data_IF_067835267689
#
_entry.id   IF_067835267689
#
_cell.length_a   1.000
_cell.length_b   1.000
_cell.length_c   1.000
_cell.angle_alpha   90.00
_cell.angle_beta   90.00
_cell.angle_gamma   90.00
#
_symmetry.space_group_name_H-M   'P 1'
#
loop_
_entity.id
_entity.type
_entity.pdbx_description
1 polymer ?
#
# COMPACT_ATOMS: atom_id res chain seq x y z
N UNK A 1 -10.49 -2.51 11.90
CA UNK A 1 -11.30 -2.62 11.01
C UNK A 1 -12.33 -3.86 10.44
N UNK A 2 -13.45 -3.37 10.44
CA UNK A 2 -14.40 -4.78 10.07
C UNK A 2 -14.15 -4.88 8.59
N UNK A 3 -14.03 -6.64 8.64
CA UNK A 3 -14.11 -7.05 7.38
C UNK A 3 -15.11 -7.40 6.57
N UNK A 4 -15.82 -6.38 5.85
CA UNK A 4 -17.04 -6.56 5.49
C UNK A 4 -16.26 -7.04 3.55
N UNK A 5 -17.32 -8.07 2.93
CA UNK A 5 -17.21 -8.38 1.77
C UNK A 5 -17.08 -7.23 0.47
N UNK A 6 -15.71 -7.19 0.09
CA UNK A 6 -15.22 -6.10 -1.19
C UNK A 6 -16.08 -6.70 -1.96
N UNK A 7 -17.18 -6.64 -2.54
CA UNK A 7 -17.69 -6.62 -3.79
C UNK A 7 -17.13 -5.93 -4.98
N UNK A 8 -16.17 -7.04 -5.64
CA UNK A 8 -15.33 -6.16 -6.89
C UNK A 8 -16.56 -6.72 -8.43
N UNK A 9 -16.99 -6.04 -9.22
CA UNK A 9 -17.29 -6.34 -10.45
C UNK A 9 -16.34 -7.69 -11.28
N UNK A 10 -17.12 -8.90 -11.57
CA UNK A 10 -15.85 -10.09 -12.52
C UNK A 10 -15.18 -8.91 -13.94
N UNK A 11 -16.18 -8.09 -14.68
CA UNK A 11 -15.16 -7.81 -15.40
C UNK A 11 -14.26 -6.43 -15.14
N UNK A 12 -13.69 -6.47 -13.82
CA UNK A 12 -12.92 -5.56 -13.38
C UNK A 12 -11.30 -5.94 -13.93
N UNK A 13 -10.62 -4.73 -14.50
CA UNK A 13 -9.10 -4.93 -14.92
C UNK A 13 -8.51 -5.86 -14.36
N UNK A 14 -8.67 -5.93 -13.07
CA UNK A 14 -7.70 -6.64 -11.88
C UNK A 14 -7.73 -8.13 -12.17
N UNK A 15 -9.07 -8.35 -12.19
CA UNK A 15 -9.17 -10.02 -12.05
C UNK A 15 -8.88 -10.63 -13.71
N UNK A 16 -9.27 -9.70 -14.61
CA UNK A 16 -9.13 -10.03 -16.12
C UNK A 16 -7.72 -10.34 -16.38
N UNK A 17 -6.80 -9.34 -16.35
CA UNK A 17 -5.38 -8.71 -16.61
C UNK A 17 -4.56 -8.50 -15.39
N UNK A 18 -4.77 -8.99 -14.43
CA UNK A 18 -3.69 -8.55 -12.86
C UNK A 18 -2.96 -7.14 -12.78
N UNK A 19 -3.94 -5.89 -13.58
CA UNK A 19 -4.19 -4.50 -13.16
C UNK A 19 -4.15 -4.28 -12.15
N UNK A 20 -3.03 -4.31 -11.11
CA UNK A 20 -2.58 -3.74 -9.67
C UNK A 20 -1.15 -3.79 -9.71
N UNK A 21 -1.18 -3.30 -8.19
CA UNK A 21 0.26 -2.85 -7.70
C UNK A 21 0.10 -3.02 -6.22
N UNK A 22 1.14 -3.17 -5.50
CA UNK A 22 0.60 -3.59 -4.07
C UNK A 22 1.93 -3.46 -3.28
N UNK A 23 2.29 -3.34 -2.01
CA UNK A 23 3.80 -3.49 -1.62
C UNK A 23 3.55 -4.12 -0.52
N UNK A 24 4.34 -4.75 -0.07
CA UNK A 24 4.84 -5.71 1.53
C UNK A 24 5.69 -4.98 2.16
N UNK A 25 5.54 -4.48 3.67
CA UNK A 25 6.36 -3.91 4.62
C UNK A 25 6.64 -4.92 6.17
N UNK A 26 7.50 -4.80 7.00
CA UNK A 26 7.65 -5.17 8.32
C UNK A 26 7.82 -4.51 9.02
N UNK A 27 6.51 -4.46 10.32
CA UNK A 27 6.65 -4.14 11.26
C UNK A 27 7.62 -4.50 12.62
N UNK A 28 8.26 -3.58 13.15
CA UNK A 28 9.15 -4.45 14.27
C UNK A 28 8.59 -3.77 15.84
N UNK A 29 8.55 -4.15 16.64
CA UNK A 29 9.18 -4.03 18.50
C UNK A 29 10.42 -3.09 18.21
N UNK A 30 10.26 -2.13 18.61
CA UNK A 30 11.92 -1.23 18.26
C UNK A 30 12.05 -0.42 20.20
N UNK A 31 13.29 0.21 20.12
CA UNK A 31 12.87 0.50 21.65
C UNK A 31 11.82 1.78 21.92
N UNK A 32 11.66 2.51 20.86
CA UNK A 32 10.83 3.73 20.65
C UNK A 32 9.57 3.61 20.58
N UNK A 33 8.93 2.49 20.53
CA UNK A 33 8.21 1.67 19.69
C UNK A 33 8.21 1.00 18.48
N UNK A 34 6.55 0.22 17.72
CA UNK A 34 6.71 -0.08 16.57
C UNK A 34 7.31 0.73 15.62
N UNK A 35 8.06 0.07 14.62
CA UNK A 35 8.92 0.92 13.70
C UNK A 35 8.65 -0.04 11.97
N UNK A 36 8.50 0.29 11.21
CA UNK A 36 8.85 -0.03 9.68
C UNK A 36 10.17 -0.08 9.21
N UNK A 37 10.83 -1.25 8.57
CA UNK A 37 11.81 -1.19 8.29
C UNK A 37 11.98 -0.59 6.88
N UNK A 38 12.61 0.39 6.64
CA UNK A 38 12.93 1.01 5.37
C UNK A 38 11.62 1.41 4.52
N UNK A 39 10.48 2.00 5.06
CA UNK A 39 9.70 2.35 4.61
C UNK A 39 9.28 3.58 3.55
N UNK A 40 10.36 4.85 3.66
CA UNK A 40 10.25 5.46 2.59
C UNK A 40 10.49 4.35 1.22
N UNK A 41 11.36 3.84 1.17
CA UNK A 41 11.86 2.89 -0.23
C UNK A 41 11.14 2.03 -0.62
N UNK A 42 9.85 1.26 0.66
CA UNK A 42 8.75 0.24 0.59
C UNK A 42 7.59 1.46 -0.35
N UNK A 43 8.03 2.71 0.11
CA UNK A 43 6.39 3.43 -0.53
C UNK A 43 7.00 4.21 -1.70
N UNK A 44 8.60 3.94 -2.21
CA UNK A 44 8.50 4.87 -3.44
C UNK A 44 8.61 3.46 -4.05
N UNK A 45 8.69 2.46 -3.96
CA UNK A 45 8.87 1.01 -4.83
C UNK A 45 7.18 1.31 -5.41
N UNK A 46 6.08 1.02 -4.24
CA UNK A 46 4.62 1.18 -4.82
C UNK A 46 4.74 2.34 -5.13
N UNK A 47 4.97 3.51 -5.66
CA UNK A 47 4.30 4.96 -6.37
C UNK A 47 5.01 4.20 -7.91
N UNK A 48 6.30 4.18 -7.85
CA UNK A 48 6.90 3.64 -9.00
C UNK A 48 6.41 2.62 -9.51
N UNK A 49 5.60 1.72 -9.11
CA UNK A 49 4.97 0.19 -9.61
C UNK A 49 3.40 1.12 -10.25
N UNK A 50 2.74 1.72 -9.19
CA UNK A 50 2.01 2.54 -9.98
C UNK A 50 2.27 3.41 -11.54
N UNK A 51 3.20 4.33 -11.47
CA UNK A 51 3.95 4.57 -12.25
C UNK A 51 4.04 4.33 -13.93
N UNK A 52 4.73 2.96 -13.06
CA UNK A 52 4.60 2.10 -14.58
C UNK A 52 3.32 1.46 -14.94
N UNK A 53 2.49 1.27 -14.42
CA UNK A 53 1.08 0.73 -14.37
C UNK A 53 0.09 1.61 -14.93
N UNK A 54 0.63 2.95 -15.28
CA UNK A 54 -0.21 4.26 -15.16
C UNK A 54 -1.52 4.33 -14.90
N UNK A 55 -1.39 4.02 -13.36
CA UNK A 55 -2.47 4.45 -12.58
C UNK A 55 -2.72 5.70 -11.78
N UNK A 56 -3.04 6.24 -12.10
CA UNK A 56 -3.14 7.62 -10.75
C UNK A 56 -3.38 7.55 -9.59
N UNK A 57 -2.10 7.84 -8.71
CA UNK A 57 -2.16 7.57 -7.18
C UNK A 57 -2.92 8.99 -6.68
N UNK A 58 -3.64 8.62 -6.09
CA UNK A 58 -4.46 10.56 -5.52
C UNK A 58 -4.13 10.41 -4.28
N UNK A 59 -2.70 9.76 -3.95
CA UNK A 59 -1.84 10.68 -2.47
C UNK A 59 -1.01 10.83 -2.98
N UNK A 60 -0.35 11.40 -1.67
CA UNK A 60 1.20 11.82 -1.32
C UNK A 60 1.85 10.63 -0.94
N UNK A 61 3.20 10.48 -0.86
CA UNK A 61 3.79 9.42 -0.48
C UNK A 61 3.87 9.07 1.15
N UNK A 62 3.62 11.00 1.57
CA UNK A 62 3.81 11.00 3.14
C UNK A 62 2.34 10.46 3.29
N UNK A 63 1.54 10.76 2.72
CA UNK A 63 -0.05 10.69 3.32
C UNK A 63 -0.09 9.22 3.39
N UNK A 64 0.71 8.30 2.10
CA UNK A 64 0.91 6.89 1.98
C UNK A 64 2.02 6.18 3.61
N UNK A 65 2.66 7.04 3.73
CA UNK A 65 3.52 6.40 4.56
C UNK A 65 3.13 6.96 6.34
N UNK A 66 2.32 8.04 6.15
CA UNK A 66 2.05 8.11 7.87
C UNK A 66 0.11 6.79 7.73
N UNK A 67 -0.53 6.80 6.62
CA UNK A 67 -1.52 5.57 6.61
C UNK A 67 -0.60 4.34 6.78
N UNK A 68 0.08 3.45 6.56
CA UNK A 68 0.75 2.70 6.94
C UNK A 68 1.37 2.78 8.50
N UNK A 69 2.02 3.73 8.96
CA UNK A 69 2.62 3.67 10.52
C UNK A 69 0.83 3.63 11.28
N UNK A 70 -0.22 4.07 10.99
CA UNK A 70 -1.41 4.36 11.45
C UNK A 70 -2.13 2.57 11.59
N UNK A 71 -1.90 1.94 10.79
CA UNK A 71 -2.25 0.41 10.68
C UNK A 71 -1.37 -0.07 11.97
N UNK A 72 -0.48 0.03 11.92
CA UNK A 72 0.50 -0.86 13.01
C UNK A 72 0.82 -0.33 14.39
N UNK A 73 0.15 0.80 14.63
CA UNK A 73 -0.25 1.20 16.10
C UNK A 73 -1.10 0.73 16.35
#
# INVERSE_FOLDING_TARGET
>A
MPRYPSLLPITTHTLHYGMGVFEGVRAYEAEQGTSIFKLDQHTNRLMNGAKIMKMPVPFTKEELSEAQKKVVR
#
